data_IF_266578588990
#
_entry.id   IF_266578588990
#
_cell.length_a   1.000
_cell.length_b   1.000
_cell.length_c   1.000
_cell.angle_alpha   90.00
_cell.angle_beta   90.00
_cell.angle_gamma   90.00
#
_symmetry.space_group_name_H-M   'P 1'
#
loop_
_entity.id
_entity.type
_entity.pdbx_description
1 polymer ?
#
# COMPACT_ATOMS: atom_id res chain seq x y z
N UNK A 1 -19.17 -31.45 51.02
CA UNK A 1 -18.19 -32.37 50.62
C UNK A 1 -17.22 -31.44 50.33
N UNK A 2 -15.95 -31.69 49.90
CA UNK A 2 -14.43 -30.90 49.43
C UNK A 2 -14.39 -30.37 48.33
N UNK A 3 -13.77 -29.33 47.84
CA UNK A 3 -12.85 -28.68 46.75
C UNK A 3 -13.21 -28.21 45.60
N UNK A 4 -12.70 -28.03 44.95
CA UNK A 4 -11.41 -27.38 44.16
C UNK A 4 -11.77 -26.31 42.87
N UNK A 5 -10.53 -25.49 43.42
CA UNK A 5 -9.98 -24.32 42.09
C UNK A 5 -11.31 -23.23 41.82
N UNK A 6 -10.19 -22.19 41.44
CA UNK A 6 -10.78 -20.44 40.99
C UNK A 6 -10.48 -20.81 39.26
N UNK A 7 -10.50 -19.44 38.70
CA UNK A 7 -11.06 -18.69 38.28
C UNK A 7 -11.46 -18.46 36.57
N UNK A 8 -11.65 -17.27 36.48
CA UNK A 8 -12.45 -17.09 34.94
C UNK A 8 -14.00 -17.29 34.41
N UNK A 9 -14.59 -16.23 33.81
CA UNK A 9 -14.65 -15.10 33.26
C UNK A 9 -15.42 -14.12 33.30
N UNK A 10 -15.33 -12.86 34.06
CA UNK A 10 -15.99 -11.94 34.17
C UNK A 10 -16.88 -11.40 32.88
N UNK A 11 -18.48 -10.65 33.33
CA UNK A 11 -19.29 -10.68 32.76
C UNK A 11 -19.70 -9.53 31.49
N UNK A 12 -20.53 -9.89 30.86
CA UNK A 12 -22.21 -8.23 30.62
C UNK A 12 -21.18 -7.19 29.40
N UNK A 13 -21.14 -7.32 28.51
CA UNK A 13 -22.26 -6.53 27.59
C UNK A 13 -22.39 -5.09 27.87
N UNK A 14 -21.15 -4.29 27.11
CA UNK A 14 -21.61 -2.58 26.68
C UNK A 14 -21.30 -2.30 25.11
N UNK A 15 -22.58 -2.14 25.06
CA UNK A 15 -22.73 -1.66 23.42
C UNK A 15 -22.42 -0.06 23.79
N UNK A 16 -21.27 -0.06 22.78
CA UNK A 16 -21.27 1.56 22.73
C UNK A 16 -20.10 1.73 20.80
N UNK A 17 -20.49 1.55 19.96
CA UNK A 17 -19.91 1.75 18.62
C UNK A 17 -18.51 2.10 18.38
N UNK A 18 -17.88 0.91 18.20
CA UNK A 18 -16.67 1.49 17.13
C UNK A 18 -17.34 1.37 15.41
N UNK A 19 -17.45 2.29 14.60
CA UNK A 19 -17.31 2.22 13.26
C UNK A 19 -17.20 1.36 12.45
N UNK A 20 -17.94 0.91 11.69
CA UNK A 20 -17.83 -0.12 11.18
C UNK A 20 -16.80 0.20 9.62
N UNK A 21 -15.09 0.04 10.06
CA UNK A 21 -14.27 0.54 8.71
C UNK A 21 -14.45 -0.56 8.05
N UNK A 22 -14.97 -0.38 6.68
CA UNK A 22 -15.07 -1.51 6.21
C UNK A 22 -13.81 -2.22 6.38
N UNK A 23 -13.65 -3.61 6.17
CA UNK A 23 -12.57 -4.73 6.09
C UNK A 23 -11.61 -4.24 4.88
N UNK A 24 -11.01 -3.50 5.32
CA UNK A 24 -9.62 -3.42 3.90
C UNK A 24 -8.75 -4.96 4.78
N UNK A 25 -9.17 -5.60 3.44
CA UNK A 25 -8.06 -7.39 3.74
C UNK A 25 -6.97 -6.70 4.06
N UNK A 26 -6.45 -7.11 5.11
CA UNK A 26 -4.76 -7.23 5.28
C UNK A 26 -4.80 -8.76 4.24
N UNK A 27 -4.04 -8.07 3.30
CA UNK A 27 -3.92 -8.71 1.87
C UNK A 27 -2.42 -9.61 2.34
N UNK A 28 -2.97 -11.33 2.62
CA UNK A 28 -1.62 -11.75 2.73
C UNK A 28 -0.43 -11.24 1.61
N UNK A 29 0.96 -10.64 2.34
CA UNK A 29 2.07 -10.87 1.22
C UNK A 29 3.16 -11.59 2.16
N UNK A 30 1.93 -12.50 1.79
CA UNK A 30 3.21 -14.07 1.57
C UNK A 30 4.32 -13.92 0.30
N UNK A 31 4.96 -13.12 0.09
CA UNK A 31 6.30 -14.04 -0.82
C UNK A 31 7.57 -12.73 -0.46
N UNK A 32 8.04 -12.59 -0.11
CA UNK A 32 10.10 -11.91 0.37
C UNK A 32 10.04 -11.47 -0.89
N UNK A 33 9.42 -11.31 -1.95
CA UNK A 33 9.93 -10.90 -3.60
C UNK A 33 9.10 -9.58 -3.77
N UNK A 34 8.31 -9.55 -3.18
CA UNK A 34 7.34 -8.21 -3.66
C UNK A 34 7.15 -7.50 -2.53
N UNK A 35 7.02 -6.12 -2.82
CA UNK A 35 6.86 -4.66 -2.24
C UNK A 35 5.71 -3.90 -2.09
N UNK A 36 5.61 -3.54 -1.27
CA UNK A 36 3.81 -2.92 -1.02
C UNK A 36 4.06 -1.65 -1.31
N UNK A 37 3.25 -1.02 -2.39
CA UNK A 37 3.09 0.43 -2.81
C UNK A 37 1.98 0.48 -2.76
N UNK A 38 2.14 2.03 -2.10
CA UNK A 38 0.69 2.80 -1.69
C UNK A 38 0.97 4.33 -2.33
N UNK A 39 0.16 4.24 -3.68
CA UNK A 39 0.77 5.72 -4.20
C UNK A 39 -0.42 6.83 -3.90
N UNK A 40 -0.51 7.93 -3.55
CA UNK A 40 -1.78 8.95 -3.32
C UNK A 40 -0.95 10.08 -4.13
N UNK A 41 -2.30 10.32 -4.64
CA UNK A 41 -1.85 11.46 -6.02
C UNK A 41 -2.87 12.35 -5.63
N UNK A 42 -2.34 13.91 -5.43
CA UNK A 42 -3.20 15.11 -5.41
C UNK A 42 -4.09 15.76 -6.56
N UNK A 43 -3.17 15.25 -7.78
CA UNK A 43 -3.68 15.56 -9.07
C UNK A 43 -3.79 14.86 -10.35
N UNK A 44 -4.28 14.95 -11.12
CA UNK A 44 -4.01 13.61 -12.63
C UNK A 44 -2.78 13.68 -12.85
N UNK A 45 -2.11 12.05 -12.42
CA UNK A 45 -1.10 11.15 -12.63
C UNK A 45 -1.06 10.11 -13.77
N UNK A 46 -0.18 9.80 -13.84
CA UNK A 46 0.00 8.27 -14.73
C UNK A 46 0.82 7.13 -14.07
N UNK A 47 0.39 6.42 -14.17
CA UNK A 47 1.60 5.10 -13.37
C UNK A 47 2.12 4.03 -14.23
N UNK A 48 2.95 3.65 -14.81
CA UNK A 48 3.40 2.69 -15.09
C UNK A 48 4.55 1.49 -14.14
N UNK A 49 3.88 0.68 -14.20
CA UNK A 49 4.92 -0.40 -13.13
C UNK A 49 5.37 -1.62 -14.57
N UNK A 50 6.77 -2.15 -14.84
CA UNK A 50 7.40 -3.12 -15.62
C UNK A 50 7.40 -4.37 -14.87
N UNK A 51 7.20 -5.46 -15.00
CA UNK A 51 7.76 -6.08 -14.48
C UNK A 51 8.94 -6.62 -15.04
N UNK A 52 10.58 -7.36 -14.20
CA UNK A 52 11.86 -7.87 -14.94
C UNK A 52 11.51 -8.70 -16.16
N UNK A 53 10.59 -8.74 -16.35
CA UNK A 53 10.76 -9.95 -17.71
C UNK A 53 10.06 -8.57 -18.42
N UNK A 54 10.03 -7.27 -18.58
CA UNK A 54 9.38 -6.43 -19.34
C UNK A 54 7.82 -6.09 -19.93
N UNK A 55 7.07 -7.16 -19.18
CA UNK A 55 5.62 -6.49 -19.36
C UNK A 55 5.26 -5.29 -18.05
N UNK A 56 4.30 -4.81 -18.62
CA UNK A 56 3.57 -4.22 -17.65
C UNK A 56 2.17 -4.88 -16.96
N UNK A 57 2.89 -4.73 -15.55
CA UNK A 57 2.19 -5.49 -14.14
C UNK A 57 0.71 -4.33 -14.29
N UNK A 58 1.49 -3.08 -14.80
CA UNK A 58 0.43 -1.99 -14.08
C UNK A 58 0.81 -0.74 -14.86
N UNK A 59 -0.30 -0.61 -15.49
CA UNK A 59 -0.32 0.83 -16.22
C UNK A 59 -1.79 1.87 -16.25
N UNK A 60 -1.86 2.51 -15.66
CA UNK A 60 -3.16 3.17 -15.17
C UNK A 60 -3.11 4.79 -14.57
N UNK A 61 -3.72 5.37 -15.41
CA UNK A 61 -3.91 6.80 -15.44
C UNK A 61 -4.83 7.03 -13.71
N UNK A 62 -4.09 7.60 -12.87
CA UNK A 62 -5.28 8.14 -11.58
C UNK A 62 -5.27 9.63 -11.34
N UNK A 63 -6.31 9.64 -10.80
CA UNK A 63 -7.25 11.22 -10.54
C UNK A 63 -6.83 11.66 -9.38
N UNK A 64 -6.95 12.94 -9.76
CA UNK A 64 -6.98 13.67 -8.04
C UNK A 64 -7.67 13.27 -6.81
N UNK A 65 -6.45 13.02 -5.78
CA UNK A 65 -7.09 12.45 -4.80
C UNK A 65 -7.18 10.95 -4.73
N UNK A 66 -6.62 10.12 -5.68
CA UNK A 66 -6.32 8.85 -5.85
C UNK A 66 -5.91 8.29 -5.01
N UNK A 67 -5.92 6.98 -4.42
CA UNK A 67 -5.05 5.91 -3.30
C UNK A 67 -5.17 5.06 -4.36
N UNK A 68 -4.32 4.24 -4.21
CA UNK A 68 -3.90 2.39 -5.32
C UNK A 68 -2.47 2.36 -4.47
N UNK A 69 -2.86 1.06 -4.07
CA UNK A 69 -2.23 0.01 -3.42
C UNK A 69 -1.95 -1.06 -4.07
N UNK A 70 -0.87 -1.39 -4.65
CA UNK A 70 -0.81 -2.75 -5.58
C UNK A 70 0.62 -3.28 -4.88
N UNK A 71 0.91 -4.60 -4.73
CA UNK A 71 1.79 -4.98 -4.73
C UNK A 71 3.39 -5.12 -6.52
N UNK A 72 4.25 -4.61 -5.75
CA UNK A 72 5.40 -4.59 -6.79
C UNK A 72 6.54 -5.37 -6.72
N UNK A 73 6.71 -6.77 -7.71
CA UNK A 73 7.89 -7.82 -7.31
C UNK A 73 8.79 -6.70 -8.01
N UNK A 74 9.81 -7.24 -6.94
CA UNK A 74 11.13 -6.91 -6.41
C UNK A 74 12.29 -7.03 -8.68
N UNK A 75 12.85 -6.28 -8.96
CA UNK A 75 13.20 -5.97 -10.49
C UNK A 75 12.41 -5.24 -10.87
N UNK A 76 11.21 -4.72 -10.86
CA UNK A 76 10.52 -4.15 -11.20
C UNK A 76 10.70 -2.77 -11.42
N UNK A 77 10.67 -2.33 -12.70
CA UNK A 77 10.46 -0.50 -12.83
C UNK A 77 9.30 0.04 -12.95
N UNK A 78 9.18 0.68 -12.14
CA UNK A 78 8.13 1.90 -11.68
C UNK A 78 8.43 2.97 -12.40
N UNK A 79 7.41 3.84 -13.09
CA UNK A 79 7.45 4.59 -14.04
C UNK A 79 6.23 5.76 -13.53
N UNK A 80 6.46 6.65 -12.96
CA UNK A 80 4.98 7.70 -12.75
C UNK A 80 5.19 8.83 -12.98
N UNK A 81 4.79 8.86 -14.21
CA UNK A 81 4.23 10.51 -14.65
C UNK A 81 3.41 11.76 -13.82
N UNK A 82 3.93 12.92 -13.85
CA UNK A 82 3.49 13.77 -12.88
C UNK A 82 3.64 13.50 -11.27
N UNK A 83 4.91 13.20 -11.17
CA UNK A 83 4.85 12.73 -9.88
C UNK A 83 5.43 13.48 -8.80
N UNK A 84 5.45 14.81 -8.95
CA UNK A 84 5.40 15.79 -8.12
C UNK A 84 4.18 16.32 -7.35
N UNK A 85 3.24 15.90 -7.81
CA UNK A 85 2.04 15.77 -7.06
C UNK A 85 1.55 14.13 -6.63
N UNK A 86 2.13 13.19 -6.41
CA UNK A 86 2.56 12.33 -6.15
C UNK A 86 2.91 11.92 -4.83
N UNK A 87 2.32 11.25 -4.27
CA UNK A 87 3.04 10.64 -3.15
C UNK A 87 3.34 9.53 -2.73
N UNK A 88 4.16 8.81 -2.73
CA UNK A 88 4.71 7.30 -2.75
C UNK A 88 4.82 6.81 -1.87
N UNK A 89 4.57 5.76 -0.93
CA UNK A 89 4.82 4.79 0.33
C UNK A 89 5.18 3.34 -0.28
N UNK A 90 6.68 2.80 0.11
CA UNK A 90 6.85 1.63 -0.33
C UNK A 90 7.21 0.68 1.02
N UNK A 91 6.68 -0.22 0.97
CA UNK A 91 6.65 -0.55 2.48
C UNK A 91 6.02 -0.11 3.64
N UNK A 92 5.33 0.54 3.71
CA UNK A 92 4.83 1.02 5.18
C UNK A 92 5.94 2.95 5.45
N UNK A 93 6.92 2.90 4.88
CA UNK A 93 8.24 4.04 4.49
C UNK A 93 7.50 4.81 2.97
N UNK A 94 7.52 5.83 3.79
CA UNK A 94 7.44 7.42 2.90
C UNK A 94 8.57 7.57 1.98
N UNK A 95 8.30 7.35 0.64
CA UNK A 95 9.19 7.48 -0.64
C UNK A 95 9.51 8.91 -1.35
N UNK A 96 10.35 9.48 -1.13
CA UNK A 96 10.67 11.03 -1.66
C UNK A 96 10.71 10.65 -2.83
N UNK A 97 9.93 10.49 -4.25
CA UNK A 97 9.77 10.96 -5.26
C UNK A 97 10.85 12.22 -6.06
N UNK A 98 10.90 12.94 -5.54
CA UNK A 98 11.51 14.22 -6.01
C UNK A 98 12.72 14.04 -6.16
N UNK A 99 13.81 13.43 -5.50
CA UNK A 99 15.06 12.93 -5.83
C UNK A 99 15.35 12.12 -6.77
N UNK A 100 14.01 11.53 -7.31
CA UNK A 100 14.44 10.49 -8.60
C UNK A 100 13.46 10.97 -10.04
N UNK A 101 12.98 11.98 -9.59
CA UNK A 101 11.93 12.52 -10.48
C UNK A 101 12.53 13.96 -11.54
N UNK A 102 12.50 13.32 -13.05
CA UNK A 102 13.50 14.16 -14.08
C UNK A 102 11.76 14.66 -14.66
N UNK A 103 12.06 15.86 -14.86
CA UNK A 103 10.64 16.66 -15.96
C UNK A 103 9.71 16.36 -15.64
N UNK A 104 9.16 16.08 -14.37
CA UNK A 104 7.59 15.61 -13.57
C UNK A 104 7.66 14.04 -13.80
N UNK A 105 8.25 13.30 -14.22
CA UNK A 105 8.81 12.11 -14.49
C UNK A 105 9.39 11.02 -13.41
N UNK A 106 8.77 10.60 -12.92
CA UNK A 106 9.90 9.86 -11.32
C UNK A 106 9.62 7.98 -11.94
N UNK A 107 11.26 7.66 -12.70
CA UNK A 107 11.84 6.24 -12.88
C UNK A 107 12.57 5.98 -11.58
N UNK A 108 12.11 4.78 -11.38
CA UNK A 108 13.16 3.99 -10.48
C UNK A 108 13.01 2.32 -10.47
N UNK A 109 13.70 1.19 -9.94
CA UNK A 109 13.78 -0.19 -10.13
C UNK A 109 13.27 -0.14 -8.45
N UNK A 110 12.55 -1.41 -8.53
CA UNK A 110 12.10 -1.74 -7.07
C UNK A 110 13.58 -2.78 -6.70
N UNK A 111 14.48 -2.31 -5.73
CA UNK A 111 15.25 -3.27 -5.71
C UNK A 111 14.69 -3.80 -4.03
#
# INVERSE_FOLDING_TARGET
ERELTKPVDHPAKVVEAPKEVPKSVEQPVAKTNQRQFKLQTSDACWVQIKLPNGKSLFAKEMRANDVERLQVPVGSKVTVGNANVLMLTVDGQPFELKKVTRNGICRFDVK
#
